data_IF_666973590286
#
_entry.id   IF_666973590286
#
_cell.length_a   1.000
_cell.length_b   1.000
_cell.length_c   1.000
_cell.angle_alpha   90.00
_cell.angle_beta   90.00
_cell.angle_gamma   90.00
#
_symmetry.space_group_name_H-M   'P 1'
#
loop_
_entity.id
_entity.type
_entity.pdbx_description
1 polymer ?
#
# COMPACT_ATOMS: atom_id res chain seq x y z
N UNK A 1 -19.51 13.02 -10.19
CA UNK A 1 -18.55 11.93 -10.28
C UNK A 1 -19.51 10.73 -11.05
N UNK A 2 -19.00 9.97 -11.80
CA UNK A 2 -20.75 8.97 -12.11
C UNK A 2 -19.78 7.59 -12.13
N UNK A 3 -20.68 6.54 -11.42
CA UNK A 3 -20.86 4.85 -10.79
C UNK A 3 -21.71 4.54 -11.68
N UNK A 4 -21.79 3.12 -11.33
CA UNK A 4 -22.93 2.06 -11.94
C UNK A 4 -24.73 2.63 -11.71
N UNK A 5 -24.85 3.06 -10.79
CA UNK A 5 -25.63 3.47 -10.20
C UNK A 5 -26.11 4.76 -10.32
N UNK A 6 -25.79 5.80 -10.43
CA UNK A 6 -26.27 7.13 -10.80
C UNK A 6 -24.72 7.90 -10.57
N UNK A 7 -24.85 9.23 -11.38
CA UNK A 7 -23.67 10.56 -11.41
C UNK A 7 -24.33 11.40 -10.27
N UNK A 8 -23.16 12.09 -9.13
CA UNK A 8 -22.66 12.62 -8.16
C UNK A 8 -22.69 14.31 -9.09
N UNK A 9 -23.26 15.43 -8.20
CA UNK A 9 -23.18 16.82 -8.78
C UNK A 9 -21.87 17.05 -8.80
N UNK A 10 -21.30 18.33 -9.24
CA UNK A 10 -20.15 18.98 -9.04
C UNK A 10 -20.26 19.43 -7.92
N UNK A 11 -18.91 19.05 -7.16
CA UNK A 11 -18.39 19.51 -5.47
C UNK A 11 -17.38 20.04 -5.85
N UNK A 12 -17.61 21.75 -4.80
CA UNK A 12 -16.79 22.53 -4.97
C UNK A 12 -16.18 21.63 -3.85
N UNK A 13 -14.47 21.92 -3.81
CA UNK A 13 -13.36 21.52 -3.24
C UNK A 13 -12.69 22.94 -2.54
N UNK A 14 -13.15 23.37 -1.11
CA UNK A 14 -12.43 24.46 -0.71
C UNK A 14 -12.50 24.27 0.92
N UNK A 15 -11.38 24.68 1.72
CA UNK A 15 -11.35 25.15 3.06
C UNK A 15 -11.12 26.32 3.35
N UNK A 16 -11.86 26.52 4.20
CA UNK A 16 -11.74 27.77 4.53
C UNK A 16 -10.93 28.64 5.38
N UNK A 17 -9.99 27.46 6.32
CA UNK A 17 -8.99 27.35 7.53
C UNK A 17 -7.77 27.26 7.22
N UNK A 18 -6.91 26.99 5.62
CA UNK A 18 -6.10 26.74 5.01
C UNK A 18 -6.52 26.74 3.32
N UNK A 19 -5.07 27.33 2.65
CA UNK A 19 -5.22 27.13 1.39
C UNK A 19 -5.05 25.47 0.91
N UNK A 20 -5.50 25.79 0.09
CA UNK A 20 -5.84 23.82 -0.61
C UNK A 20 -4.99 24.38 -2.16
N UNK A 21 -4.57 22.88 -2.76
CA UNK A 21 -4.09 22.94 -3.90
C UNK A 21 -2.93 23.03 -4.37
N UNK A 22 -2.15 23.76 -2.71
CA UNK A 22 -0.61 24.13 -3.07
C UNK A 22 0.59 22.75 -3.68
N UNK A 23 1.17 23.36 -4.17
CA UNK A 23 2.39 22.66 -5.02
C UNK A 23 2.77 21.49 -4.32
N UNK A 24 2.48 20.52 -4.49
CA UNK A 24 3.30 19.22 -3.59
C UNK A 24 2.12 18.78 -2.56
N UNK A 25 1.34 19.85 -1.96
CA UNK A 25 0.39 19.01 -1.31
C UNK A 25 -0.24 18.05 -1.84
N UNK A 26 -0.97 16.88 -0.77
CA UNK A 26 -2.05 16.06 -0.79
C UNK A 26 -3.06 16.79 0.00
N UNK A 27 -4.53 17.14 -0.66
CA UNK A 27 -5.37 17.48 0.18
C UNK A 27 -6.25 16.44 0.32
N UNK A 28 -7.16 16.51 1.77
CA UNK A 28 -8.02 15.43 1.67
C UNK A 28 -9.98 16.02 1.92
N UNK A 29 -10.69 15.09 1.14
CA UNK A 29 -12.01 16.47 1.52
C UNK A 29 -12.86 15.32 1.29
N UNK A 30 -14.32 15.52 2.48
CA UNK A 30 -15.12 14.37 3.00
C UNK A 30 -16.24 14.86 1.74
N UNK A 31 -16.44 14.28 0.67
CA UNK A 31 -18.08 14.38 0.23
C UNK A 31 -19.21 13.50 0.44
N UNK A 32 -20.43 13.89 0.59
CA UNK A 32 -21.80 13.17 0.54
C UNK A 32 -22.37 13.84 -0.56
N UNK A 33 -23.03 12.57 -0.91
CA UNK A 33 -23.58 12.45 -1.92
C UNK A 33 -24.88 12.11 -1.62
N UNK A 34 -26.35 12.27 -2.06
CA UNK A 34 -27.96 12.30 -1.51
C UNK A 34 -27.91 10.47 -2.04
N UNK A 35 -27.36 9.83 -3.01
CA UNK A 35 -27.37 8.47 -3.24
C UNK A 35 -25.98 7.62 -3.42
N UNK A 36 -26.21 6.22 -3.04
CA UNK A 36 -24.97 5.74 -3.44
C UNK A 36 -24.70 5.71 -5.02
N UNK A 37 -23.62 5.94 -4.99
CA UNK A 37 -23.19 5.87 -6.76
C UNK A 37 -22.51 4.74 -7.19
N UNK A 38 -22.46 3.45 -6.52
CA UNK A 38 -22.47 2.26 -6.75
C UNK A 38 -20.88 2.19 -7.11
N UNK A 39 -20.10 1.25 -8.09
CA UNK A 39 -18.81 1.48 -9.04
C UNK A 39 -18.75 2.07 -9.38
N UNK A 40 -17.65 3.09 -8.99
CA UNK A 40 -17.17 4.18 -8.90
C UNK A 40 -16.21 4.54 -10.18
N UNK A 41 -17.12 4.87 -11.81
CA UNK A 41 -16.20 4.67 -12.97
C UNK A 41 -15.05 5.56 -13.36
N UNK A 42 -15.80 7.16 -13.57
CA UNK A 42 -15.16 8.39 -14.10
C UNK A 42 -14.99 9.09 -12.70
N UNK A 43 -14.33 10.02 -12.62
CA UNK A 43 -13.95 11.21 -11.83
C UNK A 43 -13.95 12.25 -13.22
N UNK A 44 -14.60 13.24 -12.87
CA UNK A 44 -14.42 14.62 -13.51
C UNK A 44 -13.81 15.70 -12.68
N UNK A 45 -12.68 16.18 -13.42
CA UNK A 45 -12.30 17.49 -12.78
C UNK A 45 -11.41 18.60 -13.21
N UNK A 46 -12.40 19.72 -12.82
CA UNK A 46 -12.01 21.21 -13.34
C UNK A 46 -11.39 22.16 -12.64
N UNK A 47 -10.70 22.94 -13.03
CA UNK A 47 -10.46 24.53 -12.12
C UNK A 47 -11.20 25.80 -13.18
N UNK A 48 -11.11 26.61 -12.28
CA UNK A 48 -11.59 28.09 -13.19
C UNK A 48 -10.68 28.95 -13.51
N UNK A 49 -9.10 27.85 -13.35
CA UNK A 49 -8.34 29.32 -13.94
C UNK A 49 -7.69 30.46 -12.60
N UNK A 50 -8.60 30.31 -11.86
CA UNK A 50 -8.44 31.56 -10.77
C UNK A 50 -7.05 31.38 -10.11
N UNK A 51 -6.78 32.73 -9.69
CA UNK A 51 -5.18 32.82 -8.77
C UNK A 51 -4.41 33.30 -10.07
N UNK A 52 -3.13 33.10 -9.20
CA UNK A 52 -1.81 33.84 -9.66
C UNK A 52 -0.78 32.71 -10.20
N UNK A 53 -1.28 31.20 -10.01
CA UNK A 53 -0.10 30.13 -10.76
C UNK A 53 -1.62 29.07 -10.81
N UNK A 54 -2.19 29.15 -11.32
CA UNK A 54 -3.58 28.16 -12.22
C UNK A 54 -3.24 26.69 -12.52
N UNK A 55 -2.15 26.45 -13.03
CA UNK A 55 -2.05 25.55 -13.36
C UNK A 55 -1.44 23.71 -12.36
N UNK A 56 -2.13 22.91 -12.38
CA UNK A 56 -2.06 22.20 -11.64
C UNK A 56 -1.55 20.41 -12.70
N UNK A 57 -0.75 20.10 -11.64
CA UNK A 57 -0.48 18.79 -12.32
C UNK A 57 -0.74 17.48 -11.25
N UNK A 58 -1.93 17.10 -12.03
CA UNK A 58 -2.54 15.94 -10.92
C UNK A 58 -1.81 14.38 -11.37
N UNK A 59 -1.46 14.25 -10.42
CA UNK A 59 -0.46 12.68 -10.83
C UNK A 59 -1.74 11.66 -9.85
N UNK A 60 -2.31 11.89 -9.24
CA UNK A 60 -3.58 10.59 -8.99
C UNK A 60 -4.58 11.49 -7.59
N UNK A 61 -5.82 10.89 -8.48
CA UNK A 61 -6.72 10.94 -7.39
C UNK A 61 -7.27 10.09 -6.37
N UNK A 62 -7.33 9.79 -5.45
CA UNK A 62 -8.47 8.44 -4.15
C UNK A 62 -9.64 8.86 -3.94
N UNK A 63 -10.49 8.59 -4.41
CA UNK A 63 -12.06 8.20 -3.82
C UNK A 63 -12.12 6.93 -3.37
N UNK A 64 -12.59 7.03 -1.89
CA UNK A 64 -12.90 6.11 -1.00
C UNK A 64 -14.27 6.11 -0.65
N UNK A 65 -15.38 4.87 -1.00
CA UNK A 65 -16.03 5.23 -0.56
C UNK A 65 -16.60 4.45 1.28
N UNK A 66 -16.87 5.15 2.30
CA UNK A 66 -16.63 4.90 3.71
C UNK A 66 -17.81 3.83 3.97
N UNK A 67 -18.81 3.97 3.50
CA UNK A 67 -20.00 2.79 3.57
C UNK A 67 -18.97 1.59 3.41
N UNK A 68 -18.90 0.93 2.02
CA UNK A 68 -18.29 -0.03 1.57
C UNK A 68 -17.01 -0.42 1.61
N UNK A 69 -16.07 0.61 1.92
CA UNK A 69 -14.62 0.92 2.33
C UNK A 69 -13.72 0.95 1.21
N UNK A 70 -14.71 0.57 -0.16
CA UNK A 70 -13.88 0.33 -1.45
C UNK A 70 -12.94 1.13 -2.03
N UNK A 71 -12.13 1.63 -2.24
CA UNK A 71 -11.24 2.53 -3.02
C UNK A 71 -11.05 2.32 -4.26
N UNK A 72 -11.07 3.51 -5.09
CA UNK A 72 -11.09 3.81 -6.65
C UNK A 72 -9.81 4.34 -6.54
N UNK A 73 -8.89 4.25 -8.14
CA UNK A 73 -7.78 5.10 -8.10
C UNK A 73 -8.16 5.56 -9.25
N UNK A 74 -7.85 6.77 -9.18
CA UNK A 74 -7.32 7.53 -11.05
C UNK A 74 -5.91 8.17 -10.79
N UNK A 75 -5.61 7.52 -11.84
CA UNK A 75 -3.93 7.74 -12.39
C UNK A 75 -4.04 9.09 -13.13
N UNK A 76 -3.74 10.23 -13.07
CA UNK A 76 -4.16 10.83 -13.66
C UNK A 76 -2.82 11.61 -14.42
N UNK A 77 -1.80 11.39 -14.13
CA UNK A 77 -0.69 12.05 -14.96
C UNK A 77 -0.09 13.14 -15.76
N UNK A 78 -1.29 14.20 -15.68
CA UNK A 78 -1.68 15.00 -16.29
C UNK A 78 -1.94 16.63 -15.96
N UNK A 79 -1.65 17.63 -16.60
CA UNK A 79 -1.63 18.76 -16.13
C UNK A 79 -2.81 19.05 -16.39
N UNK A 80 -3.55 20.02 -15.65
CA UNK A 80 -5.03 20.71 -15.70
C UNK A 80 -5.12 22.26 -15.49
N UNK A 81 -5.01 22.67 -16.90
CA UNK A 81 -4.24 24.15 -17.29
C UNK A 81 -4.19 24.61 -18.45
N UNK A 82 -4.85 26.18 -19.08
CA UNK A 82 -4.47 26.40 -20.00
C UNK A 82 -3.02 27.04 -20.90
N UNK A 83 -1.85 26.67 -20.50
CA UNK A 83 -0.96 27.30 -20.37
C UNK A 83 0.47 25.74 -20.41
N UNK A 84 0.00 24.87 -20.43
CA UNK A 84 0.79 23.09 -20.42
C UNK A 84 -0.16 22.48 -20.43
N UNK A 85 0.96 20.70 -21.16
CA UNK A 85 0.09 20.08 -21.79
C UNK A 85 -0.90 20.12 -22.85
N UNK A 86 -1.98 20.01 -22.77
CA UNK A 86 -3.35 19.86 -23.63
C UNK A 86 -4.04 20.62 -23.56
N UNK A 87 -3.81 21.91 -22.71
CA UNK A 87 -4.13 23.28 -22.93
C UNK A 87 -5.84 23.19 -22.15
N UNK A 88 -5.93 21.68 -21.46
CA UNK A 88 -7.67 21.96 -20.44
C UNK A 88 -7.63 21.77 -19.17
N UNK A 89 -8.35 22.46 -19.16
CA UNK A 89 -8.87 23.04 -17.40
C UNK A 89 -9.69 22.10 -16.70
N UNK A 90 -10.53 21.21 -17.76
CA UNK A 90 -11.91 20.34 -17.34
C UNK A 90 -11.10 18.71 -17.38
N UNK A 91 -11.07 17.65 -17.48
CA UNK A 91 -10.83 16.43 -17.66
C UNK A 91 -11.91 15.06 -17.06
N UNK A 92 -11.66 14.55 -17.43
CA UNK A 92 -12.93 13.04 -17.07
C UNK A 92 -11.56 11.78 -17.26
N UNK A 93 -11.64 11.14 -15.92
CA UNK A 93 -10.78 10.12 -15.85
C UNK A 93 -11.25 8.87 -15.46
N UNK A 94 -11.06 7.86 -15.92
CA UNK A 94 -11.39 7.01 -15.99
C UNK A 94 -10.87 5.90 -14.25
N UNK A 95 -11.41 4.96 -13.98
CA UNK A 95 -10.92 4.59 -12.33
C UNK A 95 -9.97 3.18 -12.97
N UNK A 96 -8.76 2.92 -12.34
CA UNK A 96 -7.67 1.80 -12.66
C UNK A 96 -7.83 0.83 -12.25
N UNK A 97 -7.96 -0.24 -12.98
CA UNK A 97 -8.31 -1.47 -12.99
C UNK A 97 -7.06 -2.18 -11.87
N UNK A 98 -7.56 -3.67 -11.85
CA UNK A 98 -6.75 -3.74 -10.74
C UNK A 98 -5.09 -4.42 -10.97
N UNK A 99 -4.86 -4.41 -12.02
CA UNK A 99 -3.62 -4.46 -12.48
C UNK A 99 -2.89 -3.27 -12.80
N UNK A 100 -3.69 -2.72 -12.90
CA UNK A 100 -2.76 -1.05 -12.81
C UNK A 100 -2.28 -0.12 -11.68
N UNK A 101 -3.15 -0.41 -10.98
CA UNK A 101 -3.07 -0.54 -9.26
C UNK A 101 -1.66 -1.30 -8.63
N UNK A 102 -1.90 -2.56 -8.85
CA UNK A 102 -1.08 -3.71 -8.57
C UNK A 102 0.68 -3.46 -9.15
N UNK A 103 0.58 -2.78 -10.61
CA UNK A 103 1.60 -2.33 -10.87
C UNK A 103 1.97 -0.99 -10.89
N UNK A 104 1.53 -0.34 -10.17
CA UNK A 104 1.38 1.07 -9.45
C UNK A 104 2.29 0.93 -8.31
N UNK A 105 1.20 -0.37 -7.94
CA UNK A 105 2.27 -0.56 -6.16
C UNK A 105 3.61 -0.95 -6.55
N UNK A 106 3.98 -2.12 -7.80
CA UNK A 106 4.94 -2.75 -7.82
C UNK A 106 5.88 -1.47 -8.01
N UNK A 107 5.75 -0.43 -9.06
CA UNK A 107 6.46 1.23 -8.91
C UNK A 107 6.99 1.66 -7.73
N UNK A 108 6.16 1.57 -6.83
CA UNK A 108 6.70 2.48 -5.60
C UNK A 108 7.86 1.62 -4.81
N UNK A 109 6.89 0.05 -4.51
CA UNK A 109 7.64 -1.17 -4.00
C UNK A 109 9.45 -1.20 -4.73
N UNK A 110 9.38 -1.42 -6.23
CA UNK A 110 10.95 -1.53 -6.70
C UNK A 110 11.82 -0.02 -6.52
N UNK A 111 11.20 0.65 -5.98
CA UNK A 111 12.18 2.11 -5.39
C UNK A 111 12.76 2.35 -4.08
N UNK A 112 11.85 0.88 -3.53
CA UNK A 112 12.24 0.77 -1.88
C UNK A 112 13.00 -0.24 -1.55
N UNK A 113 13.57 -1.25 -2.52
CA UNK A 113 14.16 -2.21 -2.60
C UNK A 113 15.69 -2.22 -1.76
N UNK A 114 16.29 -0.69 -1.63
CA UNK A 114 17.54 -0.98 -1.20
C UNK A 114 17.24 -0.53 0.59
N UNK A 115 15.71 -0.88 0.98
CA UNK A 115 16.00 -0.15 2.40
C UNK A 115 15.41 -1.37 3.84
N UNK A 116 14.43 -1.95 3.38
CA UNK A 116 13.65 -2.69 4.13
C UNK A 116 13.08 -4.10 3.91
N UNK A 117 14.09 -5.43 4.31
CA UNK A 117 13.60 -6.39 4.59
C UNK A 117 13.11 -6.64 6.49
N UNK A 118 12.29 -5.40 6.44
CA UNK A 118 11.13 -6.26 7.46
C UNK A 118 9.92 -5.45 7.69
N UNK A 119 8.97 -6.30 7.87
CA UNK A 119 7.66 -5.72 7.52
C UNK A 119 6.55 -5.21 8.50
N UNK A 120 5.34 -4.32 8.28
CA UNK A 120 4.45 -3.83 9.04
C UNK A 120 4.32 -3.09 10.09
N UNK A 121 5.85 -2.85 10.83
CA UNK A 121 5.70 -1.98 11.89
C UNK A 121 6.01 -0.24 11.74
N UNK A 122 6.59 0.13 10.46
CA UNK A 122 6.99 1.22 10.42
C UNK A 122 5.71 1.84 9.33
N UNK A 123 5.47 1.55 8.62
CA UNK A 123 4.46 2.28 7.98
C UNK A 123 3.23 3.35 8.30
N UNK A 124 2.92 2.68 9.61
CA UNK A 124 1.72 3.57 10.62
C UNK A 124 2.54 4.19 11.44
N UNK A 125 3.89 4.37 11.30
CA UNK A 125 5.08 5.83 11.91
C UNK A 125 5.04 6.95 10.95
N UNK A 126 5.30 6.51 9.43
CA UNK A 126 6.02 7.75 8.56
C UNK A 126 4.72 8.06 8.19
N UNK A 127 3.40 7.36 8.23
CA UNK A 127 1.75 7.83 7.24
C UNK A 127 0.83 8.26 7.91
N UNK A 128 1.16 9.24 9.16
CA UNK A 128 -0.05 9.98 9.88
C UNK A 128 -0.79 10.45 9.11
N UNK A 129 -2.10 9.74 9.33
CA UNK A 129 -3.11 10.96 8.59
C UNK A 129 -3.05 12.15 8.81
N UNK A 130 -3.69 13.36 8.06
CA UNK A 130 -3.33 14.69 8.27
C UNK A 130 -3.81 15.48 9.59
N UNK A 131 -3.48 15.11 10.34
CA UNK A 131 -3.09 16.04 11.65
C UNK A 131 -4.89 16.78 11.83
N UNK A 132 -5.59 16.13 12.33
CA UNK A 132 -6.14 16.58 13.49
C UNK A 132 -4.91 17.80 14.60
N UNK A 133 -5.46 18.89 15.40
CA UNK A 133 -4.53 19.68 15.98
C UNK A 133 -4.11 18.48 17.06
N UNK A 134 -3.11 17.76 17.16
CA UNK A 134 -2.60 17.02 18.24
C UNK A 134 -1.61 18.21 19.02
N UNK A 135 -2.06 18.97 19.67
CA UNK A 135 -1.09 19.52 21.05
C UNK A 135 -0.79 18.07 22.00
N UNK A 136 0.93 17.57 21.53
CA UNK A 136 1.18 16.87 22.21
C UNK A 136 1.73 17.34 23.14
N UNK A 137 1.22 16.58 24.24
CA UNK A 137 1.60 17.18 25.64
C UNK A 137 2.85 16.40 26.25
N UNK A 138 3.96 17.64 26.40
CA UNK A 138 5.24 16.79 27.31
C UNK A 138 4.99 15.55 28.38
N UNK A 139 3.93 15.11 29.02
CA UNK A 139 3.56 14.34 29.54
C UNK A 139 3.27 13.17 28.86
N UNK A 140 2.86 12.86 27.80
CA UNK A 140 2.53 12.04 26.86
C UNK A 140 4.46 11.15 25.95
N UNK A 141 4.81 12.22 25.99
CA UNK A 141 6.56 12.37 25.15
C UNK A 141 7.09 11.32 26.34
N UNK A 142 6.84 11.98 27.49
CA UNK A 142 7.64 11.42 28.73
C UNK A 142 7.29 9.58 29.02
N UNK A 143 5.79 9.64 29.07
CA UNK A 143 5.35 7.71 29.12
C UNK A 143 5.99 7.48 27.83
N UNK A 144 6.37 7.71 26.42
CA UNK A 144 6.88 6.96 25.46
C UNK A 144 8.36 6.52 25.93
N UNK A 145 9.38 7.69 26.58
CA UNK A 145 10.57 7.45 27.41
C UNK A 145 10.55 6.94 27.78
N UNK A 146 9.69 6.43 29.03
CA UNK A 146 9.56 5.91 30.03
C UNK A 146 9.35 4.35 29.91
N UNK A 147 8.70 4.23 28.94
CA UNK A 147 8.17 2.45 28.51
C UNK A 147 9.21 2.29 27.66
N UNK A 148 9.66 3.20 26.66
CA UNK A 148 11.35 2.75 25.86
C UNK A 148 12.51 2.02 27.05
N UNK A 149 12.73 2.98 28.28
CA UNK A 149 13.87 2.74 29.07
C UNK A 149 13.28 1.10 29.44
N UNK A 150 12.18 0.50 29.79
CA UNK A 150 11.41 -0.24 30.24
C UNK A 150 11.94 -1.57 28.98
N UNK A 151 11.62 -1.13 28.08
CA UNK A 151 11.22 -2.72 26.95
C UNK A 151 12.71 -2.82 26.29
N UNK A 152 13.89 -1.63 26.95
CA UNK A 152 15.35 -2.20 25.85
C UNK A 152 16.31 -3.05 26.74
N UNK A 153 16.04 -3.52 27.80
CA UNK A 153 16.69 -4.46 28.74
C UNK A 153 15.91 -6.04 28.41
N UNK A 154 14.69 -5.97 28.13
CA UNK A 154 14.28 -6.83 28.01
C UNK A 154 14.14 -7.32 26.36
N UNK A 155 14.12 -6.67 25.58
CA UNK A 155 14.70 -6.90 24.04
C UNK A 155 16.08 -7.45 24.04
N UNK A 156 16.63 -6.89 24.58
CA UNK A 156 18.72 -7.54 24.98
C UNK A 156 18.47 -8.61 25.59
N UNK A 157 17.86 -8.72 26.52
CA UNK A 157 17.91 -10.53 27.46
C UNK A 157 17.02 -11.36 25.89
N UNK A 158 16.31 -11.14 25.29
CA UNK A 158 15.73 -12.59 24.14
C UNK A 158 16.59 -12.31 23.37
N UNK A 159 17.69 -11.05 22.40
CA UNK A 159 18.55 -11.30 21.45
C UNK A 159 19.82 -12.30 22.38
N UNK A 160 19.75 -12.08 23.34
CA UNK A 160 21.06 -12.89 23.91
C UNK A 160 20.76 -14.83 24.56
N UNK A 161 19.63 -14.84 24.83
CA UNK A 161 18.76 -16.17 24.66
C UNK A 161 19.00 -16.57 23.63
N UNK A 162 18.23 -16.03 22.12
CA UNK A 162 17.98 -16.45 20.88
C UNK A 162 19.55 -16.76 20.25
N UNK A 163 20.30 -16.08 20.54
CA UNK A 163 21.58 -16.37 19.96
C UNK A 163 22.87 -17.47 20.91
N UNK A 164 22.36 -17.58 22.08
CA UNK A 164 22.39 -19.13 22.87
C UNK A 164 21.96 -20.24 22.28
N UNK A 165 21.15 -19.91 21.55
CA UNK A 165 20.37 -21.66 21.34
C UNK A 165 20.86 -22.08 20.14
N UNK A 166 22.06 -23.06 19.94
CA UNK A 166 22.76 -23.54 18.65
C UNK A 166 21.41 -24.31 18.26
N UNK A 167 21.14 -24.22 16.97
CA UNK A 167 20.07 -25.42 16.71
C UNK A 167 20.94 -26.94 16.23
N UNK A 168 19.93 -27.52 17.11
CA UNK A 168 20.21 -29.37 16.96
C UNK A 168 19.70 -29.40 15.35
N UNK A 169 21.30 -30.29 14.73
CA UNK A 169 21.05 -30.75 13.92
C UNK A 169 20.23 -32.27 14.11
N UNK A 170 19.22 -32.50 13.52
CA UNK A 170 18.55 -34.20 13.02
C UNK A 170 19.41 -34.77 12.26
N UNK A 171 20.12 -36.01 12.48
CA UNK A 171 20.76 -36.75 11.99
C UNK A 171 19.57 -38.01 11.20
N UNK A 172 19.22 -37.81 9.98
CA UNK A 172 18.37 -38.69 9.60
C UNK A 172 19.02 -40.23 8.97
N UNK A 173 18.03 -41.63 9.30
CA UNK A 173 18.09 -42.53 8.50
C UNK A 173 18.63 -43.84 9.42
N UNK A 174 18.60 -45.19 9.50
CA UNK A 174 19.23 -46.57 9.68
C UNK A 174 17.80 -47.29 9.70
N UNK A 175 17.82 -48.77 9.11
CA UNK A 175 19.11 -49.35 8.18
C UNK A 175 17.78 -50.61 8.36
N UNK A 176 18.19 -51.22 6.83
CA UNK A 176 17.56 -52.57 6.19
C UNK A 176 16.73 -52.34 5.21
N UNK A 177 16.82 -53.17 4.13
CA UNK A 177 17.58 -54.46 4.08
C UNK A 177 18.07 -55.01 2.22
N UNK A 178 19.38 -56.22 2.87
CA UNK A 178 19.81 -56.55 1.42
C UNK A 178 19.84 -58.00 1.69
N UNK A 179 19.15 -58.48 0.73
CA UNK A 179 18.45 -60.37 1.42
C UNK A 179 18.49 -60.67 -0.14
N UNK A 180 19.88 -61.20 -1.05
CA UNK A 180 20.03 -62.08 -2.18
C UNK A 180 20.75 -62.92 -1.85
N UNK A 181 20.22 -64.18 -1.76
CA UNK A 181 20.96 -65.31 -1.23
C UNK A 181 20.07 -66.55 -1.58
N UNK A 182 19.43 -67.05 -2.11
CA UNK A 182 18.90 -68.14 -3.07
C UNK A 182 18.78 -68.46 -4.34
N UNK A 183 19.78 -69.02 -5.25
CA UNK A 183 19.88 -69.52 -6.09
C UNK A 183 20.28 -71.00 -6.27
N UNK A 184 19.66 -71.86 -6.65
CA UNK A 184 19.90 -73.10 -7.01
C UNK A 184 20.76 -73.08 -8.72
N UNK A 185 21.86 -74.25 -9.01
CA UNK A 185 22.17 -74.05 -10.42
C UNK A 185 21.16 -75.05 -11.33
N UNK A 186 21.13 -74.18 -12.23
CA UNK A 186 20.28 -75.03 -13.44
C UNK A 186 21.25 -75.60 -14.11
N UNK A 187 21.24 -76.80 -14.92
CA UNK A 187 22.49 -77.64 -15.31
C UNK A 187 21.88 -78.25 -17.28
N UNK A 188 22.15 -78.01 -17.85
CA UNK A 188 22.11 -77.54 -19.48
C UNK A 188 21.37 -79.54 -20.14
N UNK A 189 20.09 -79.13 -20.63
CA UNK A 189 19.86 -80.00 -21.75
C UNK A 189 19.38 -79.01 -22.87
N UNK A 190 19.49 -79.26 -24.09
CA UNK A 190 19.04 -79.47 -25.91
C UNK A 190 17.40 -79.51 -26.08
N UNK A 191 17.27 -78.46 -26.80
CA UNK A 191 16.76 -78.76 -28.20
C UNK A 191 17.52 -77.99 -29.49
N UNK A 192 17.23 -78.62 -30.46
CA UNK A 192 17.09 -77.82 -32.01
C UNK A 192 16.60 -76.84 -32.17
#
# INVERSE_FOLDING_TARGET
MTGSDGESDTHVLTDPDKPVFERGAVDMFLLATPFPLGEVRNLRLQHDNSGGRPSWYINKVTVQDLQTRQVFHFFCNCWLSVDHGDNMTKKTFNAAKNNEVASFRNIFQTRTSTGFRDEHIWVSIVDPPSRSSMQITWQELMVGVQSGLLMFPINILIITIFRSIKPRVISKSHKGDSEESLRPPLSPYHLF
#
